data_IF_500361215318
#
_entry.id   IF_500361215318
#
_cell.length_a   1.000
_cell.length_b   1.000
_cell.length_c   1.000
_cell.angle_alpha   90.00
_cell.angle_beta   90.00
_cell.angle_gamma   90.00
#
_symmetry.space_group_name_H-M   'P 1'
#
loop_
_entity.id
_entity.type
_entity.pdbx_description
1 polymer ?
#
# COMPACT_ATOMS: atom_id res chain seq x y z
N UNK A 1 0.90 20.32 -7.65
CA UNK A 1 1.59 22.15 -7.42
C UNK A 1 0.72 23.12 -7.37
N UNK A 2 1.47 23.89 -6.57
CA UNK A 2 0.37 24.99 -6.25
C UNK A 2 1.92 26.23 -6.09
N UNK A 3 1.60 27.40 -6.05
CA UNK A 3 2.24 28.62 -6.45
C UNK A 3 3.64 28.49 -5.74
N UNK A 4 4.22 27.70 -4.56
CA UNK A 4 5.20 27.56 -4.24
C UNK A 4 6.01 26.37 -4.59
N UNK A 5 5.34 25.18 -4.69
CA UNK A 5 5.91 23.81 -4.39
C UNK A 5 5.10 23.32 -6.09
N UNK A 6 6.23 22.01 -5.77
CA UNK A 6 5.67 20.98 -6.80
C UNK A 6 5.74 19.52 -5.95
N UNK A 7 4.75 18.65 -5.72
CA UNK A 7 4.54 17.45 -5.28
C UNK A 7 5.32 16.41 -6.03
N UNK A 8 5.54 15.69 -4.94
CA UNK A 8 6.06 14.34 -6.02
C UNK A 8 5.40 13.51 -5.23
N UNK A 9 4.76 12.30 -5.43
CA UNK A 9 4.70 11.08 -4.96
C UNK A 9 5.44 10.14 -5.10
N UNK A 10 5.78 8.70 -4.13
CA UNK A 10 6.43 7.84 -4.52
C UNK A 10 6.11 7.05 -3.97
N UNK A 11 6.84 5.57 -3.38
CA UNK A 11 6.89 4.75 -2.30
C UNK A 11 7.46 5.03 -0.87
N UNK A 12 6.28 5.21 0.13
CA UNK A 12 7.06 4.91 1.82
C UNK A 12 8.55 4.24 2.22
N UNK A 13 8.96 2.99 1.64
CA UNK A 13 9.48 2.26 1.87
C UNK A 13 10.87 2.88 1.22
N UNK A 14 10.81 3.67 0.26
CA UNK A 14 11.87 4.13 -0.83
C UNK A 14 12.63 5.54 -0.20
N UNK A 15 11.53 6.18 1.00
CA UNK A 15 12.39 7.40 1.43
C UNK A 15 11.86 7.21 3.23
N UNK A 16 11.60 5.87 3.92
CA UNK A 16 11.14 5.79 5.47
C UNK A 16 12.36 6.61 5.89
N UNK A 17 13.80 5.95 6.02
CA UNK A 17 14.90 5.91 7.00
C UNK A 17 15.69 7.04 6.24
N UNK A 18 15.19 8.16 5.21
CA UNK A 18 16.08 8.97 4.45
C UNK A 18 16.03 10.08 5.51
N UNK A 19 17.44 10.59 5.64
CA UNK A 19 18.20 11.53 6.44
C UNK A 19 18.26 12.68 5.53
N UNK A 20 18.25 12.55 4.07
CA UNK A 20 18.59 13.73 2.99
C UNK A 20 17.80 12.40 1.73
N UNK A 21 17.07 13.83 1.37
CA UNK A 21 16.26 13.30 -0.36
C UNK A 21 16.77 14.50 -1.31
N UNK A 22 16.95 13.47 -1.97
CA UNK A 22 17.37 14.95 -3.89
C UNK A 22 16.54 14.24 -4.72
N UNK A 23 15.88 14.69 -5.53
CA UNK A 23 15.29 14.36 -6.78
C UNK A 23 16.48 14.87 -8.15
N UNK A 24 16.62 13.82 -8.54
CA UNK A 24 17.49 14.09 -9.93
C UNK A 24 16.45 13.94 -11.42
N UNK A 25 16.08 15.71 -11.94
CA UNK A 25 15.03 15.77 -12.58
C UNK A 25 15.89 15.75 -14.19
N UNK A 26 14.70 15.44 -15.31
CA UNK A 26 15.58 14.88 -16.60
C UNK A 26 16.28 15.57 -17.39
N UNK A 27 16.56 16.69 -17.00
CA UNK A 27 17.66 17.55 -16.86
C UNK A 27 18.87 17.46 -16.25
N UNK A 28 18.73 16.51 -15.62
CA UNK A 28 19.83 16.00 -14.73
C UNK A 28 20.31 17.18 -13.85
N UNK A 29 19.36 17.97 -13.37
CA UNK A 29 19.68 18.44 -12.26
C UNK A 29 19.11 18.08 -10.99
N UNK A 30 19.92 18.25 -9.73
CA UNK A 30 19.68 17.75 -8.34
C UNK A 30 19.04 18.86 -7.81
N UNK A 31 18.27 18.08 -7.20
CA UNK A 31 16.94 19.37 -6.57
C UNK A 31 16.77 18.91 -5.16
N UNK A 32 16.85 19.24 -4.27
CA UNK A 32 16.54 18.78 -2.66
C UNK A 32 15.17 18.48 -2.81
N UNK A 33 14.53 17.66 -2.34
CA UNK A 33 13.47 17.38 -1.40
C UNK A 33 13.04 17.33 -0.28
N UNK A 34 11.95 17.73 0.45
CA UNK A 34 11.61 17.46 1.73
C UNK A 34 10.01 16.41 1.89
N UNK A 35 10.37 15.21 2.32
CA UNK A 35 9.15 14.36 2.98
C UNK A 35 7.82 15.46 3.46
N UNK A 36 7.10 15.15 3.98
CA UNK A 36 5.92 15.75 4.21
C UNK A 36 5.02 14.80 4.49
N UNK A 37 5.25 13.76 4.36
CA UNK A 37 3.81 12.92 4.84
C UNK A 37 4.46 11.49 4.08
N UNK A 38 3.92 9.98 4.94
CA UNK A 38 3.68 8.97 4.04
C UNK A 38 3.32 7.79 5.14
N UNK A 39 2.78 6.69 4.54
CA UNK A 39 2.14 5.99 5.28
C UNK A 39 2.74 4.59 4.81
N UNK A 40 3.09 3.68 5.50
CA UNK A 40 3.84 2.64 5.52
C UNK A 40 2.66 1.50 5.11
N UNK A 41 1.58 1.71 5.25
CA UNK A 41 0.43 0.68 4.89
C UNK A 41 -0.21 0.96 3.25
N UNK A 42 -0.09 2.11 3.12
CA UNK A 42 -0.42 2.45 1.39
C UNK A 42 1.06 2.19 0.78
N UNK A 43 1.95 2.22 1.52
CA UNK A 43 3.19 2.35 1.32
C UNK A 43 3.32 3.68 0.00
N UNK A 44 2.94 4.71 0.58
CA UNK A 44 2.61 6.33 -0.41
C UNK A 44 4.00 6.90 0.99
N UNK A 45 4.05 7.99 0.02
CA UNK A 45 5.00 9.15 0.21
C UNK A 45 4.53 10.31 -0.42
N UNK A 46 4.44 11.58 -0.06
CA UNK A 46 4.62 12.80 -0.18
C UNK A 46 5.62 13.62 -0.48
N UNK A 47 6.56 13.98 -1.01
CA UNK A 47 7.61 14.91 -0.91
C UNK A 47 7.24 16.18 -1.82
N UNK A 48 8.24 17.07 -1.73
CA UNK A 48 7.85 18.18 -1.86
C UNK A 48 9.29 19.55 -3.03
N UNK A 49 9.46 19.61 -3.75
CA UNK A 49 10.56 20.44 -4.08
C UNK A 49 9.84 22.18 -4.50
N UNK A 50 10.76 23.40 -4.53
CA UNK A 50 10.50 24.09 -5.20
C UNK A 50 9.76 24.14 -6.34
N UNK A 51 8.38 25.27 -6.66
CA UNK A 51 8.01 24.81 -8.13
C UNK A 51 8.57 25.69 -9.26
N UNK A 52 9.44 26.40 -9.13
CA UNK A 52 10.17 26.81 -10.27
C UNK A 52 11.54 25.61 -10.97
N UNK A 53 11.15 24.22 -10.24
CA UNK A 53 12.16 23.41 -10.48
C UNK A 53 11.03 22.46 -11.22
N UNK A 54 9.70 22.41 -11.34
CA UNK A 54 9.01 21.33 -11.93
C UNK A 54 8.58 21.84 -13.51
N UNK A 55 9.42 20.84 -14.24
CA UNK A 55 9.63 21.08 -15.85
C UNK A 55 8.01 20.48 -16.00
N UNK A 56 7.51 19.42 -15.54
CA UNK A 56 5.83 18.94 -15.84
C UNK A 56 5.14 18.28 -15.19
N UNK A 57 4.44 18.30 -14.85
CA UNK A 57 2.86 17.90 -14.04
C UNK A 57 2.44 16.32 -14.68
N UNK A 58 2.53 15.43 -14.58
CA UNK A 58 1.55 14.58 -14.78
C UNK A 58 0.21 14.45 -14.78
N UNK A 59 -0.27 13.63 -15.81
CA UNK A 59 -1.94 13.78 -15.71
C UNK A 59 -2.31 11.86 -15.04
N UNK A 60 -3.08 12.71 -14.18
CA UNK A 60 -3.77 11.91 -13.42
C UNK A 60 -4.84 10.65 -14.10
N UNK A 61 -4.71 9.47 -14.43
CA UNK A 61 -5.68 8.35 -15.11
C UNK A 61 -7.07 7.83 -13.86
N UNK A 62 -7.30 7.20 -14.65
CA UNK A 62 -8.03 6.73 -13.65
C UNK A 62 -8.12 4.83 -13.94
N UNK A 63 -8.70 3.83 -12.70
CA UNK A 63 -8.50 2.45 -12.99
C UNK A 63 -10.13 1.84 -12.79
N UNK A 64 -11.10 2.57 -12.96
CA UNK A 64 -12.34 2.14 -13.22
C UNK A 64 -12.99 1.75 -14.28
N UNK A 65 -12.36 1.91 -15.56
CA UNK A 65 -12.67 1.22 -16.88
C UNK A 65 -11.35 0.11 -16.86
N UNK A 66 -10.33 -0.39 -16.44
CA UNK A 66 -9.31 -0.56 -16.66
C UNK A 66 -9.47 -2.40 -17.25
N UNK A 67 -9.17 -2.64 -17.95
CA UNK A 67 -9.51 -4.48 -18.08
C UNK A 67 -8.20 -5.32 -18.68
N UNK A 68 -8.59 -6.46 -17.97
CA UNK A 68 -7.32 -7.54 -18.13
C UNK A 68 -6.76 -7.27 -19.90
N UNK A 69 -5.43 -7.49 -20.09
CA UNK A 69 -4.45 -7.32 -21.41
C UNK A 69 -4.39 -5.96 -22.14
N UNK A 70 -5.39 -4.44 -21.24
CA UNK A 70 -4.69 -3.64 -21.37
C UNK A 70 -3.24 -2.95 -21.23
N UNK A 71 -2.63 -2.31 -22.52
CA UNK A 71 -1.22 -2.23 -22.30
C UNK A 71 -0.88 -0.68 -21.54
N UNK A 72 -0.02 -1.21 -20.84
CA UNK A 72 0.39 0.01 -19.67
C UNK A 72 2.11 -0.11 -20.01
N UNK A 73 2.51 1.09 -19.07
CA UNK A 73 3.92 1.19 -19.32
C UNK A 73 4.41 1.59 -18.11
N UNK A 74 5.44 1.32 -17.68
CA UNK A 74 6.53 1.61 -15.96
C UNK A 74 7.97 2.51 -16.60
N UNK A 75 7.78 3.62 -16.02
CA UNK A 75 8.71 4.14 -15.67
C UNK A 75 10.10 4.04 -14.13
N UNK A 76 11.30 4.17 -14.37
CA UNK A 76 11.65 3.80 -13.21
C UNK A 76 13.48 4.42 -13.78
N UNK A 77 14.60 3.99 -12.58
CA UNK A 77 15.15 3.80 -12.86
C UNK A 77 16.46 2.97 -12.22
N UNK A 78 16.07 1.29 -13.27
CA UNK A 78 16.71 0.44 -12.08
C UNK A 78 18.12 0.64 -12.37
N UNK A 79 18.65 0.12 -11.36
CA UNK A 79 20.34 -0.26 -11.48
C UNK A 79 20.71 0.75 -11.01
N UNK A 80 20.73 2.00 -10.91
CA UNK A 80 20.99 3.25 -10.76
C UNK A 80 21.20 4.04 -11.72
N UNK A 81 22.56 5.39 -11.69
CA UNK A 81 21.96 6.57 -12.15
C UNK A 81 22.39 6.25 -14.18
N UNK A 82 22.91 5.31 -14.02
CA UNK A 82 23.56 4.80 -15.31
C UNK A 82 22.41 4.69 -16.55
N UNK A 83 20.93 4.31 -15.69
CA UNK A 83 19.79 3.63 -16.20
C UNK A 83 18.56 4.59 -15.90
N UNK A 84 18.57 6.09 -16.26
CA UNK A 84 17.36 6.76 -15.98
C UNK A 84 16.83 6.51 -16.80
N UNK A 85 15.14 6.98 -16.83
CA UNK A 85 14.04 7.27 -17.33
C UNK A 85 13.89 5.84 -18.18
N UNK A 86 14.18 4.46 -17.36
CA UNK A 86 13.56 3.08 -18.30
C UNK A 86 12.77 2.67 -18.25
N UNK A 87 12.32 2.85 -19.70
CA UNK A 87 10.45 2.47 -19.68
C UNK A 87 10.53 0.77 -19.95
N UNK A 88 9.57 0.49 -18.90
CA UNK A 88 9.03 -0.66 -19.61
C UNK A 88 7.60 -1.28 -19.92
N UNK A 89 7.34 -2.11 -20.63
CA UNK A 89 6.02 -2.22 -21.12
C UNK A 89 5.13 -3.88 -20.36
N UNK A 90 3.92 -3.80 -20.40
CA UNK A 90 3.35 -5.12 -20.44
C UNK A 90 2.16 -4.85 -20.38
N UNK A 91 1.26 -5.82 -19.50
CA UNK A 91 -0.20 -5.63 -19.81
C UNK A 91 -1.07 -5.89 -18.07
N UNK A 92 -1.89 -5.31 -18.33
CA UNK A 92 -2.91 -5.43 -17.00
C UNK A 92 -2.96 -7.07 -16.74
N UNK A 93 -2.16 -7.67 -16.20
CA UNK A 93 -2.42 -9.19 -15.74
C UNK A 93 -3.44 -9.81 -14.72
N UNK A 94 -4.18 -8.79 -13.91
CA UNK A 94 -4.79 -8.59 -12.90
C UNK A 94 -5.26 -7.47 -12.55
N UNK A 95 -6.60 -7.53 -11.95
CA UNK A 95 -7.60 -6.46 -11.27
C UNK A 95 -7.72 -6.85 -10.04
N UNK A 96 -7.99 -5.85 -8.93
CA UNK A 96 -8.36 -6.03 -7.53
C UNK A 96 -7.92 -7.19 -7.03
N UNK A 97 -6.63 -7.19 -7.19
CA UNK A 97 -5.47 -8.93 -6.36
C UNK A 97 -5.06 -7.93 -4.66
N UNK A 98 -6.00 -8.99 -3.92
CA UNK A 98 -5.75 -8.51 -2.88
C UNK A 98 -4.15 -9.55 -2.27
N UNK A 99 -3.26 -8.44 -2.08
CA UNK A 99 -2.26 -9.34 -1.80
C UNK A 99 -1.90 -8.45 -0.29
N UNK A 100 -1.02 -9.98 0.25
CA UNK A 100 -0.65 -9.82 2.05
C UNK A 100 0.47 -9.21 1.78
N UNK A 101 0.43 -8.05 2.32
CA UNK A 101 2.16 -7.46 3.21
C UNK A 101 2.84 -7.24 4.25
N UNK A 102 3.72 -7.65 4.97
CA UNK A 102 4.02 -7.49 6.37
C UNK A 102 4.64 -6.45 6.40
N UNK A 103 4.11 -5.71 7.39
CA UNK A 103 4.13 -4.22 7.82
C UNK A 103 4.80 -3.94 9.49
N UNK A 104 6.24 -3.69 9.09
CA UNK A 104 6.94 -3.54 10.82
C UNK A 104 7.37 -5.02 11.43
N UNK A 105 7.35 -6.00 10.54
CA UNK A 105 7.45 -7.84 11.10
C UNK A 105 6.14 -7.46 12.26
N UNK A 106 5.43 -7.28 12.43
CA UNK A 106 4.40 -7.48 12.97
C UNK A 106 2.90 -7.73 13.03
N UNK A 107 2.53 -7.09 11.52
CA UNK A 107 1.04 -7.16 11.30
C UNK A 107 1.29 -6.94 9.80
N UNK A 108 0.35 -8.11 9.00
CA UNK A 108 -0.04 -8.31 8.13
C UNK A 108 -1.11 -7.41 7.50
N UNK A 109 -1.21 -6.99 6.63
CA UNK A 109 -1.86 -6.10 6.04
C UNK A 109 -2.31 -6.51 4.60
N UNK A 110 -3.48 -5.95 4.05
CA UNK A 110 -3.52 -6.74 2.62
C UNK A 110 -4.42 -5.31 1.72
N UNK A 111 -3.60 -5.27 0.64
CA UNK A 111 -3.72 -4.45 -0.38
C UNK A 111 -4.57 -4.82 -1.09
N UNK A 112 -5.10 -3.79 -1.93
CA UNK A 112 -5.94 -4.45 -3.33
C UNK A 112 -5.04 -3.08 -4.26
N UNK A 113 -4.70 -4.49 -5.33
CA UNK A 113 -3.67 -3.74 -6.31
C UNK A 113 -4.02 -4.27 -7.93
N UNK A 114 -3.44 -3.60 -8.90
CA UNK A 114 -3.36 -4.53 -9.91
C UNK A 114 -2.10 -4.93 -10.52
N UNK A 115 -2.34 -5.87 -10.98
CA UNK A 115 -1.40 -6.90 -11.40
C UNK A 115 -1.26 -6.66 -12.41
N UNK A 116 0.96 -6.52 -13.02
CA UNK A 116 1.03 -6.24 -14.34
C UNK A 116 2.17 -7.58 -14.66
N UNK A 117 2.52 -7.51 -15.93
CA UNK A 117 3.72 -8.44 -16.55
C UNK A 117 4.65 -7.63 -17.00
N UNK A 118 4.32 -5.92 -17.18
CA UNK A 118 5.63 -5.52 -17.19
C UNK A 118 6.92 -5.47 -16.03
N UNK A 119 8.27 -5.71 -16.42
CA UNK A 119 9.24 -5.74 -15.42
C UNK A 119 9.54 -4.93 -14.45
N UNK A 120 9.16 -5.09 -13.23
CA UNK A 120 9.79 -4.54 -12.28
C UNK A 120 10.15 -4.88 -11.81
N UNK A 121 11.53 -4.09 -11.08
CA UNK A 121 12.79 -4.19 -11.03
C UNK A 121 12.84 -3.27 -9.99
N UNK A 122 13.90 -3.32 -9.08
CA UNK A 122 14.40 -2.13 -7.75
C UNK A 122 14.66 -0.85 -8.63
N UNK A 123 14.08 -0.03 -8.39
CA UNK A 123 14.02 1.40 -8.90
C UNK A 123 13.07 1.70 -9.69
N UNK A 124 12.30 1.08 -10.24
CA UNK A 124 11.01 1.08 -10.36
C UNK A 124 9.90 1.64 -9.41
N UNK A 125 10.71 1.14 -8.33
CA UNK A 125 9.42 1.13 -6.70
C UNK A 125 9.07 2.96 -6.57
N UNK A 126 8.05 3.53 -6.35
CA UNK A 126 7.54 4.82 -6.62
C UNK A 126 7.55 5.43 -7.86
N UNK A 127 7.79 4.96 -8.91
CA UNK A 127 7.65 5.15 -10.11
C UNK A 127 6.21 4.90 -10.29
N UNK A 128 5.49 5.73 -11.86
CA UNK A 128 4.37 5.84 -12.55
C UNK A 128 4.19 4.45 -12.92
N UNK A 129 2.86 4.05 -12.90
CA UNK A 129 2.14 2.67 -14.13
C UNK A 129 1.45 3.78 -15.01
N UNK A 130 1.06 3.89 -16.02
CA UNK A 130 1.10 4.69 -16.95
C UNK A 130 0.36 3.82 -18.18
N UNK A 131 -1.49 4.48 -18.73
CA UNK A 131 -2.01 3.59 -19.32
C UNK A 131 -1.40 3.94 -21.26
N UNK A 132 -1.96 3.74 -22.33
CA UNK A 132 -1.77 4.26 -23.28
C UNK A 132 -1.80 5.90 -23.64
N UNK A 133 -2.01 6.08 -23.14
CA UNK A 133 -2.79 7.90 -23.00
C UNK A 133 -1.45 8.20 -23.01
N UNK A 134 -0.79 8.15 -21.77
CA UNK A 134 0.49 8.64 -21.16
C UNK A 134 -0.11 9.02 -19.18
N UNK A 135 -1.35 8.76 -19.33
CA UNK A 135 -1.89 9.08 -17.96
C UNK A 135 -1.34 7.99 -16.87
N UNK A 136 -0.92 8.53 -15.46
CA UNK A 136 -1.04 8.23 -14.37
C UNK A 136 -2.26 6.90 -13.89
N UNK A 137 -2.04 6.00 -13.66
CA UNK A 137 -3.10 5.18 -13.20
C UNK A 137 -2.87 3.98 -11.92
N UNK A 138 -1.37 4.19 -11.79
CA UNK A 138 -0.79 3.69 -10.42
C UNK A 138 0.46 3.89 -9.96
N UNK A 139 0.63 3.42 -8.34
CA UNK A 139 2.35 3.77 -8.03
C UNK A 139 3.14 2.65 -8.01
N UNK A 140 3.87 1.90 -8.73
CA UNK A 140 4.76 0.53 -8.78
C UNK A 140 5.23 0.86 -7.45
N UNK A 141 5.11 -0.99 -6.81
CA UNK A 141 5.27 -1.09 -5.62
C UNK A 141 6.36 -2.31 -5.64
N UNK A 142 7.45 -2.60 -5.76
CA UNK A 142 8.55 -3.77 -5.15
C UNK A 142 8.08 -4.53 -3.85
N UNK A 143 7.56 -3.50 -3.30
CA UNK A 143 7.40 -4.45 -1.48
C UNK A 143 6.57 -5.39 -1.82
N UNK A 144 5.36 -5.44 -2.65
CA UNK A 144 4.41 -6.28 -3.08
C UNK A 144 4.62 -7.45 -4.08
N UNK A 145 6.12 -7.15 -4.32
CA UNK A 145 6.71 -8.76 -5.26
C UNK A 145 6.88 -9.50 -4.53
N UNK A 146 6.76 -11.07 -5.01
CA UNK A 146 7.26 -12.21 -3.91
C UNK A 146 8.42 -12.90 -5.42
N UNK A 147 9.89 -12.26 -4.92
CA UNK A 147 10.59 -12.00 -5.66
C UNK A 147 11.17 -13.83 -6.14
N UNK A 148 10.50 -14.89 -5.95
CA UNK A 148 10.03 -16.44 -6.45
C UNK A 148 9.84 -16.02 -7.84
N UNK A 149 8.91 -15.12 -7.79
CA UNK A 149 7.69 -15.62 -9.59
C UNK A 149 8.67 -13.93 -10.52
N UNK A 150 8.91 -14.84 -11.21
CA UNK A 150 8.65 -13.87 -12.67
C UNK A 150 7.64 -13.51 -13.70
N UNK A 151 8.00 -12.02 -13.44
CA UNK A 151 6.70 -11.95 -14.75
C UNK A 151 5.49 -11.50 -14.08
N UNK A 152 5.42 -10.96 -12.40
CA UNK A 152 4.95 -10.86 -11.64
C UNK A 152 4.97 -9.01 -10.72
N UNK A 153 4.44 -8.54 -11.88
CA UNK A 153 4.53 -7.19 -10.92
C UNK A 153 3.03 -6.48 -10.28
N UNK A 154 3.45 -5.60 -9.18
CA UNK A 154 2.29 -5.00 -8.46
C UNK A 154 1.93 -3.47 -8.50
N UNK A 155 1.04 -2.87 -8.96
CA UNK A 155 0.85 -1.21 -8.81
C UNK A 155 -0.47 -1.02 -7.83
N UNK A 156 -0.25 -0.10 -7.13
CA UNK A 156 -1.14 0.69 -5.75
C UNK A 156 -1.88 1.79 -7.05
N UNK A 157 -3.12 1.21 -7.09
CA UNK A 157 -4.29 1.74 -7.75
C UNK A 157 -3.94 3.63 -7.66
N UNK A 158 -4.36 4.83 -8.53
CA UNK A 158 -3.80 5.99 -8.54
C UNK A 158 -5.07 6.42 -7.41
N UNK A 159 -6.47 5.99 -7.50
CA UNK A 159 -7.44 6.21 -6.54
C UNK A 159 -6.82 5.64 -5.21
N UNK A 160 -6.37 5.15 -4.71
CA UNK A 160 -6.04 4.76 -3.39
C UNK A 160 -5.00 5.72 -3.07
N UNK A 161 -3.81 5.70 -3.88
CA UNK A 161 -3.06 6.52 -3.35
C UNK A 161 -3.34 8.37 -3.55
N UNK A 162 -4.46 8.21 -3.95
CA UNK A 162 -4.55 9.60 -4.09
C UNK A 162 -5.48 10.29 -2.95
N UNK A 163 -6.10 9.20 -2.39
CA UNK A 163 -7.48 9.42 -1.62
C UNK A 163 -6.73 9.79 -0.39
N UNK A 164 -5.40 9.81 0.30
CA UNK A 164 -4.96 10.64 1.42
C UNK A 164 -4.00 11.15 1.01
N UNK A 165 -3.70 11.62 -0.24
CA UNK A 165 -2.61 13.12 -0.66
C UNK A 165 -2.97 14.04 0.37
N UNK A 166 -3.91 14.69 0.42
CA UNK A 166 -3.89 15.97 1.43
C UNK A 166 -3.74 15.85 2.95
N UNK A 167 -3.88 14.95 3.87
CA UNK A 167 -3.39 14.11 4.75
C UNK A 167 -1.81 14.52 4.56
N UNK A 168 -1.71 13.65 3.84
CA UNK A 168 0.21 13.06 3.60
C UNK A 168 0.59 14.54 3.40
N UNK A 169 0.41 15.48 2.32
CA UNK A 169 0.93 16.36 2.09
C UNK A 169 0.84 17.81 3.41
N UNK A 170 -0.26 17.32 4.36
CA UNK A 170 -0.16 18.54 6.05
C UNK A 170 0.24 17.89 6.81
N UNK A 171 1.54 16.43 6.83
CA UNK A 171 1.89 15.38 7.84
C UNK A 171 1.38 15.07 8.65
N UNK A 172 -0.13 15.03 8.46
CA UNK A 172 -0.93 14.07 9.27
C UNK A 172 -0.95 12.25 8.87
N UNK A 173 -1.45 12.05 9.99
CA UNK A 173 -1.27 10.82 10.37
C UNK A 173 -2.98 10.46 9.26
N UNK A 174 -3.11 9.16 8.70
CA UNK A 174 -4.38 8.32 8.25
C UNK A 174 -4.72 8.01 9.29
N UNK A 175 -5.81 8.75 9.89
CA UNK A 175 -6.87 8.15 10.76
C UNK A 175 -7.45 6.11 10.17
N UNK A 176 -7.42 5.54 10.87
CA UNK A 176 -8.01 4.37 10.82
C UNK A 176 -9.06 3.42 11.76
N UNK A 177 -9.99 2.73 11.51
CA UNK A 177 -10.77 2.28 12.17
C UNK A 177 -10.10 1.08 13.19
N UNK A 178 -10.54 1.15 14.18
CA UNK A 178 -10.02 0.08 15.14
C UNK A 178 -11.09 -0.46 16.16
N UNK A 179 -11.21 -2.08 16.57
CA UNK A 179 -11.97 -2.18 17.23
C UNK A 179 -11.28 -2.26 18.68
N UNK A 180 -10.04 -2.05 18.78
CA UNK A 180 -9.36 -2.10 20.24
C UNK A 180 -9.84 -3.61 20.94
N UNK A 181 -8.97 -4.35 20.17
CA UNK A 181 -8.59 -5.38 20.34
C UNK A 181 -6.76 -5.86 20.15
N UNK A 182 -6.45 -6.97 21.20
CA UNK A 182 -5.47 -8.07 20.97
C UNK A 182 -6.12 -9.11 19.90
N UNK A 183 -5.10 -9.44 19.37
CA UNK A 183 -5.97 -10.46 18.27
C UNK A 183 -4.72 -11.47 17.56
N UNK A 184 -5.14 -12.62 17.64
CA UNK A 184 -4.33 -13.41 16.71
C UNK A 184 -5.04 -14.14 15.66
N UNK A 185 -4.38 -14.83 14.57
CA UNK A 185 -5.11 -15.64 13.65
C UNK A 185 -5.54 -16.98 14.30
N UNK A 186 -6.60 -17.68 13.95
CA UNK A 186 -7.11 -18.68 14.65
C UNK A 186 -6.40 -20.33 14.28
N UNK A 187 -5.71 -19.65 12.74
CA UNK A 187 -4.87 -20.82 12.55
C UNK A 187 -3.55 -21.02 13.61
N UNK A 188 -3.12 -19.81 14.10
CA UNK A 188 -2.16 -19.95 15.25
C UNK A 188 -2.15 -20.62 16.48
N UNK A 189 -2.44 -21.91 16.45
CA UNK A 189 -2.75 -22.80 17.39
C UNK A 189 -1.88 -22.53 18.51
N UNK A 190 -0.36 -22.65 18.63
CA UNK A 190 0.32 -22.76 19.51
C UNK A 190 0.75 -21.25 20.01
N UNK A 191 0.24 -19.77 19.30
CA UNK A 191 0.23 -18.71 19.97
C UNK A 191 -0.84 -18.65 20.82
N UNK A 192 -1.92 -19.28 20.41
CA UNK A 192 -3.70 -19.16 21.31
C UNK A 192 -2.65 -19.99 22.45
N UNK A 193 -2.60 -21.32 22.47
CA UNK A 193 -1.94 -22.08 23.81
C UNK A 193 -1.45 -21.22 24.65
N UNK A 194 -0.37 -20.43 24.30
CA UNK A 194 0.17 -19.38 25.05
C UNK A 194 -0.72 -18.30 25.92
N UNK A 195 -1.49 -17.84 25.51
CA UNK A 195 -3.22 -17.58 26.26
C UNK A 195 -3.83 -17.95 26.98
N UNK A 196 -3.73 -19.27 26.71
CA UNK A 196 -4.84 -20.22 27.52
C UNK A 196 -5.68 -20.65 26.39
N UNK A 197 -6.08 -20.22 25.60
CA UNK A 197 -7.36 -20.49 24.29
C UNK A 197 -6.99 -21.86 23.61
N UNK A 198 -7.99 -22.07 23.20
CA UNK A 198 -8.30 -23.36 23.04
C UNK A 198 -9.51 -23.55 21.82
N UNK A 199 -9.42 -23.53 20.38
CA UNK A 199 -10.53 -23.88 19.68
C UNK A 199 -10.80 -24.66 19.21
N UNK A 200 -12.31 -24.94 19.13
CA UNK A 200 -12.86 -26.45 18.54
C UNK A 200 -12.26 -27.05 17.53
N UNK A 201 -11.95 -27.94 16.64
CA UNK A 201 -11.32 -28.89 15.15
C UNK A 201 -12.08 -27.90 14.21
N UNK A 202 -13.25 -26.97 14.15
CA UNK A 202 -13.78 -27.18 13.03
C UNK A 202 -13.48 -25.65 12.92
N UNK A 203 -12.91 -24.52 13.69
CA UNK A 203 -12.59 -23.61 13.33
C UNK A 203 -11.05 -23.37 13.19
N UNK A 204 -11.04 -23.25 11.73
CA UNK A 204 -9.31 -22.92 11.40
C UNK A 204 -9.15 -21.85 10.58
N UNK A 205 -10.16 -20.96 10.54
CA UNK A 205 -10.05 -19.63 9.87
C UNK A 205 -10.91 -18.41 10.75
N UNK A 206 -10.20 -17.48 10.57
CA UNK A 206 -10.52 -16.25 11.82
C UNK A 206 -10.09 -15.26 12.52
N UNK A 207 -9.93 -14.54 13.21
CA UNK A 207 -9.68 -14.12 13.99
C UNK A 207 -10.21 -14.15 15.11
N UNK A 208 -8.98 -14.61 16.50
CA UNK A 208 -9.23 -14.75 18.10
C UNK A 208 -9.51 -13.38 18.68
N UNK A 209 -9.90 -13.01 20.06
CA UNK A 209 -9.83 -12.22 20.61
C UNK A 209 -9.22 -12.39 21.52
N UNK A 210 -7.89 -11.81 21.90
CA UNK A 210 -7.04 -12.23 23.06
C UNK A 210 -7.15 -11.63 23.94
N UNK A 211 -7.60 -10.14 23.94
CA UNK A 211 -8.09 -9.14 25.30
C UNK A 211 -8.76 -7.85 24.05
N UNK A 212 -9.50 -7.37 24.95
CA UNK A 212 -10.31 -6.53 24.68
C UNK A 212 -9.81 -5.30 25.26
N UNK A 213 -9.67 -3.84 24.82
CA UNK A 213 -9.17 -2.61 25.48
C UNK A 213 -10.31 -1.80 25.78
N UNK A 214 -10.37 -1.73 27.10
CA UNK A 214 -11.27 -1.13 27.95
C UNK A 214 -11.65 0.46 27.50
N UNK A 215 -13.48 0.67 27.45
CA UNK A 215 -13.92 2.19 26.91
C UNK A 215 -13.73 1.72 25.23
N UNK A 216 -13.27 0.92 24.30
CA UNK A 216 -13.21 0.46 22.96
C UNK A 216 -14.55 0.18 22.39
N UNK A 217 -14.66 0.28 20.74
CA UNK A 217 -15.74 -0.11 20.19
C UNK A 217 -16.10 -1.78 20.62
N UNK A 218 -15.36 -2.20 20.56
CA UNK A 218 -15.29 -4.31 21.28
C UNK A 218 -15.64 -4.03 22.53
N UNK A 219 -15.28 -3.83 23.73
CA UNK A 219 -15.40 -3.47 24.70
C UNK A 219 -16.69 -3.32 25.18
N UNK A 220 -17.39 -2.10 24.21
CA UNK A 220 -18.60 -1.51 24.37
C UNK A 220 -19.89 -2.43 24.01
N UNK A 221 -19.33 -3.54 22.70
CA UNK A 221 -20.17 -4.84 21.65
C UNK A 221 -20.23 -5.95 22.78
N UNK A 222 -19.38 -5.81 23.82
CA UNK A 222 -19.62 -7.05 24.26
C UNK A 222 -18.40 -8.29 23.86
N UNK A 223 -17.73 -7.91 23.27
CA UNK A 223 -16.61 -8.90 22.74
C UNK A 223 -15.68 -9.25 23.92
N UNK A 224 -15.23 -10.63 24.14
CA UNK A 224 -14.61 -10.97 24.93
C UNK A 224 -13.54 -11.79 24.72
N UNK A 225 -12.50 -11.77 25.41
CA UNK A 225 -11.10 -13.01 25.41
C UNK A 225 -11.84 -14.16 24.81
N UNK A 226 -11.34 -14.92 23.71
CA UNK A 226 -11.47 -16.24 23.23
C UNK A 226 -12.44 -16.08 22.10
N UNK A 227 -13.36 -15.50 21.91
CA UNK A 227 -14.52 -14.89 21.10
C UNK A 227 -13.79 -14.80 19.44
N UNK A 228 -14.62 -15.33 18.68
CA UNK A 228 -13.73 -15.54 17.33
C UNK A 228 -14.71 -14.69 16.08
N UNK A 229 -14.23 -14.17 15.35
CA UNK A 229 -14.28 -13.13 14.31
C UNK A 229 -13.99 -13.95 13.01
N UNK A 230 -15.40 -14.19 12.70
CA UNK A 230 -15.48 -15.09 10.97
C UNK A 230 -16.12 -14.10 10.33
N UNK A 231 -17.01 -13.20 10.36
CA UNK A 231 -17.29 -12.21 9.43
C UNK A 231 -17.77 -10.79 9.98
N UNK A 232 -17.45 -9.90 9.16
CA UNK A 232 -17.65 -8.61 9.21
C UNK A 232 -18.71 -8.20 7.83
N UNK A 233 -20.03 -8.01 8.71
CA UNK A 233 -21.39 -8.17 7.60
C UNK A 233 -21.32 -9.45 6.84
N UNK A 234 -21.44 -9.41 5.40
CA UNK A 234 -21.08 -10.41 4.29
C UNK A 234 -19.85 -11.29 4.28
N UNK A 235 -18.85 -10.13 4.60
CA UNK A 235 -17.19 -11.10 4.05
C UNK A 235 -16.86 -11.50 5.28
N UNK A 236 -16.31 -12.71 4.72
CA UNK A 236 -15.35 -14.06 5.55
C UNK A 236 -14.36 -13.20 6.34
N UNK A 237 -14.02 -12.83 7.37
CA UNK A 237 -12.28 -12.92 7.75
C UNK A 237 -11.98 -14.30 8.21
N UNK A 238 -10.85 -14.19 7.35
CA UNK A 238 -10.04 -15.52 7.52
C UNK A 238 -8.59 -15.52 8.18
N UNK A 239 -8.35 -13.78 8.65
CA UNK A 239 -7.05 -13.77 9.61
C UNK A 239 -7.56 -12.05 9.84
N UNK A 240 -6.27 -11.57 10.39
CA UNK A 240 -6.03 -10.28 11.27
C UNK A 240 -5.50 -9.33 9.98
N UNK A 241 -5.18 -9.78 9.02
CA UNK A 241 -4.82 -9.12 8.16
C UNK A 241 -5.93 -8.73 7.13
N UNK A 242 -6.73 -9.46 7.08
CA UNK A 242 -8.14 -9.59 6.28
C UNK A 242 -8.77 -9.02 6.72
N UNK A 243 -9.03 -8.77 8.19
CA UNK A 243 -10.12 -7.96 8.96
C UNK A 243 -9.60 -6.57 8.81
N UNK A 244 -8.73 -5.98 9.13
CA UNK A 244 -8.22 -4.84 9.00
C UNK A 244 -8.71 -4.12 7.45
N UNK A 245 -8.39 -5.04 6.31
CA UNK A 245 -8.96 -4.59 5.25
C UNK A 245 -10.18 -4.55 5.37
N UNK A 246 -11.13 -5.52 5.76
CA UNK A 246 -12.49 -4.64 5.35
C UNK A 246 -12.81 -3.67 6.75
N UNK A 247 -12.46 -4.07 7.66
CA UNK A 247 -13.01 -2.61 8.44
C UNK A 247 -12.30 -1.11 8.05
N UNK A 248 -11.47 -1.08 7.28
CA UNK A 248 -11.23 -0.08 6.56
C UNK A 248 -12.48 0.75 5.74
N UNK A 249 -13.27 -0.47 5.06
CA UNK A 249 -15.06 0.04 4.18
C UNK A 249 -15.72 0.81 4.38
N UNK A 250 -15.30 0.79 6.35
CA UNK A 250 -16.25 1.64 7.40
C UNK A 250 -15.87 3.14 7.67
N UNK A 251 -14.88 3.78 7.20
CA UNK A 251 -14.74 4.59 7.42
C UNK A 251 -15.61 5.93 7.12
#
# INVERSE_FOLDING_TARGET
VDDKYGYIMTNEHVVEDATSLTVIMTNEKEVKATKLGGDEYLDIAVLRIPVDEVLQVATIGSTEDLKLGDTIFTIGSPVGEEYYNTVTSGIISGIDRLVTVSVNSQADWVMKVSQVDAAINPGNSGGPLLNSNGEVIGVNSMKLVDSSVEGMGFSIKIEDAMAHVEELENSQEIERPALGITLLNASDARALMSYGISLPNDITSGVVVVSVISGSGASKSGLEKGDVITKVDDEEVINGAYLKYVLYKYN
#
